data_IF_707970844395
#
_entry.id   IF_707970844395
#
_cell.length_a   1.000
_cell.length_b   1.000
_cell.length_c   1.000
_cell.angle_alpha   90.00
_cell.angle_beta   90.00
_cell.angle_gamma   90.00
#
_symmetry.space_group_name_H-M   'P 1'
#
loop_
_entity.id
_entity.type
_entity.pdbx_description
1 polymer ?
#
# COMPACT_ATOMS: atom_id res chain seq x y z
N UNK A 1 1.54 16.01 2.18
CA UNK A 1 1.87 14.91 0.87
C UNK A 1 0.27 14.57 0.88
N UNK A 2 -0.40 13.90 -0.46
CA UNK A 2 -1.21 13.26 -0.91
C UNK A 2 -1.26 11.84 -0.31
N UNK A 3 -0.28 11.15 0.10
CA UNK A 3 -0.50 9.90 0.27
C UNK A 3 -0.94 9.91 1.74
N UNK A 4 -0.14 11.06 2.62
CA UNK A 4 -0.36 10.83 3.99
C UNK A 4 -2.05 11.54 4.74
N UNK A 5 -2.26 12.17 3.46
CA UNK A 5 -3.82 12.70 3.70
C UNK A 5 -4.42 11.40 3.32
N UNK A 6 -4.44 10.59 2.39
CA UNK A 6 -5.43 9.90 1.71
C UNK A 6 -5.35 8.73 2.29
N UNK A 7 -4.23 7.67 2.74
CA UNK A 7 -4.04 6.40 3.03
C UNK A 7 -4.27 6.48 4.38
N UNK A 8 -4.74 5.44 5.11
CA UNK A 8 -4.51 5.10 6.67
C UNK A 8 -3.05 4.42 6.81
N UNK A 9 -2.69 4.30 7.98
CA UNK A 9 -1.53 3.70 8.61
C UNK A 9 -1.22 2.23 7.44
N UNK A 10 -2.13 1.81 8.00
CA UNK A 10 -1.83 0.43 7.34
C UNK A 10 -1.85 -0.07 5.66
N UNK A 11 -2.90 0.89 5.41
CA UNK A 11 -2.50 1.16 3.55
C UNK A 11 -1.42 2.14 3.05
N UNK A 12 -1.04 2.92 3.91
CA UNK A 12 0.21 3.57 3.58
C UNK A 12 1.41 2.91 3.70
N UNK A 13 1.57 2.41 4.73
CA UNK A 13 2.55 1.11 5.23
C UNK A 13 2.70 -0.02 4.18
N UNK A 14 1.73 -0.39 3.54
CA UNK A 14 1.49 -1.42 2.51
C UNK A 14 1.73 -0.75 1.24
N UNK A 15 1.10 0.47 0.39
CA UNK A 15 2.02 1.00 -0.45
C UNK A 15 3.26 0.82 -0.61
N UNK A 16 3.57 1.90 0.40
CA UNK A 16 5.18 2.11 0.88
C UNK A 16 6.01 0.73 0.39
N UNK A 17 5.75 -0.17 0.78
CA UNK A 17 6.32 -1.58 1.12
C UNK A 17 6.26 -1.98 -0.40
N UNK A 18 5.18 -2.06 -0.84
CA UNK A 18 4.68 -2.81 -2.29
C UNK A 18 5.39 -2.12 -3.43
N UNK A 19 6.09 -0.75 -3.34
CA UNK A 19 6.63 0.13 -4.33
C UNK A 19 7.68 0.70 -4.79
N UNK A 20 7.94 0.40 -3.09
CA UNK A 20 9.43 1.42 -2.58
C UNK A 20 9.58 2.15 -2.31
N UNK A 21 8.51 2.97 -1.82
CA UNK A 21 8.36 4.47 -2.01
C UNK A 21 9.64 4.93 -0.81
N UNK A 22 9.68 4.17 0.33
CA UNK A 22 11.21 4.90 1.29
C UNK A 22 12.50 4.54 1.02
N UNK A 23 12.96 4.21 -0.30
CA UNK A 23 14.16 3.78 -1.07
C UNK A 23 14.47 2.49 -1.15
N UNK A 24 13.62 1.44 -0.16
CA UNK A 24 13.93 0.54 -0.03
C UNK A 24 13.33 -0.41 -1.62
N UNK A 25 13.91 -1.35 -2.02
CA UNK A 25 13.06 -2.21 -2.95
C UNK A 25 11.81 -2.73 -3.05
N UNK A 26 10.82 -2.74 -4.37
CA UNK A 26 9.62 -2.86 -3.83
C UNK A 26 9.40 -4.27 -3.57
N UNK A 27 8.25 -4.61 -2.66
CA UNK A 27 8.66 -6.08 -1.82
C UNK A 27 6.88 -6.56 -2.33
N UNK A 28 6.74 -7.87 -2.52
CA UNK A 28 5.70 -8.64 -3.19
C UNK A 28 4.65 -8.53 -1.97
N UNK A 29 3.76 -8.86 -2.43
CA UNK A 29 2.16 -9.40 -1.61
C UNK A 29 2.83 -10.01 -0.53
N UNK A 30 3.57 -10.85 -1.21
CA UNK A 30 4.08 -12.36 0.10
C UNK A 30 4.58 -12.20 0.76
N UNK A 31 5.72 -11.23 0.52
CA UNK A 31 6.28 -11.06 1.47
C UNK A 31 6.12 -9.71 2.58
N UNK A 32 4.95 -8.49 2.13
CA UNK A 32 4.21 -7.29 3.23
C UNK A 32 3.43 -8.59 3.82
N UNK A 33 3.00 -9.70 3.51
CA UNK A 33 2.18 -10.61 4.37
C UNK A 33 2.80 -10.60 5.54
N UNK A 34 3.53 -11.42 5.25
CA UNK A 34 5.13 -12.25 6.07
C UNK A 34 5.02 -11.09 7.38
N UNK A 35 5.68 -10.24 6.54
CA UNK A 35 6.08 -9.12 7.25
C UNK A 35 4.86 -8.20 8.31
N UNK A 36 3.73 -8.13 8.05
CA UNK A 36 2.70 -7.50 8.58
C UNK A 36 1.66 -8.80 9.66
N UNK A 37 1.95 -9.72 9.48
CA UNK A 37 1.29 -10.97 9.94
C UNK A 37 0.31 -11.04 9.27
N UNK A 38 -0.32 -10.78 8.64
CA UNK A 38 -1.77 -10.83 7.45
C UNK A 38 -1.51 -11.61 6.27
N UNK A 39 -2.78 -12.19 5.70
CA UNK A 39 -2.90 -12.84 4.99
C UNK A 39 -2.50 -11.92 3.35
N UNK A 40 -1.95 -12.97 2.08
CA UNK A 40 -1.82 -12.19 1.62
C UNK A 40 -3.38 -11.35 0.47
N UNK A 41 -4.22 -12.63 0.94
CA UNK A 41 -5.36 -12.07 0.09
C UNK A 41 -5.93 -10.36 0.30
N UNK A 42 -5.21 -10.19 2.17
CA UNK A 42 -5.91 -8.88 3.05
C UNK A 42 -5.15 -7.73 2.40
N UNK A 43 -3.58 -8.27 2.04
CA UNK A 43 -2.54 -7.39 1.30
C UNK A 43 -3.19 -6.63 0.15
N UNK A 44 -3.56 -7.65 -0.68
CA UNK A 44 -4.35 -7.31 -2.29
C UNK A 44 -5.62 -6.33 -2.00
N UNK A 45 -6.52 -7.03 -1.23
CA UNK A 45 -7.39 -5.72 -0.67
C UNK A 45 -6.92 -4.74 -0.62
N UNK A 46 -6.02 -4.63 0.50
CA UNK A 46 -5.92 -3.21 0.69
C UNK A 46 -5.30 -2.32 -0.48
N UNK A 47 -3.92 -3.29 -0.76
CA UNK A 47 -3.37 -2.61 -1.72
C UNK A 47 -4.64 -2.08 -2.86
N UNK A 48 -4.98 -2.43 -3.47
CA UNK A 48 -6.36 -2.35 -4.28
C UNK A 48 -6.97 -0.97 -4.06
N UNK A 49 -7.45 -1.17 -3.09
CA UNK A 49 -8.63 0.28 -2.26
C UNK A 49 -7.36 1.25 -2.17
N UNK A 50 -6.42 1.33 -1.83
CA UNK A 50 -5.83 2.33 -1.38
C UNK A 50 -5.25 2.32 -3.17
N UNK A 51 -4.55 2.07 -3.82
CA UNK A 51 -4.48 2.38 -5.32
C UNK A 51 -5.77 3.01 -6.01
N UNK A 52 -7.08 2.72 -5.66
CA UNK A 52 -8.20 3.24 -5.97
C UNK A 52 -7.99 4.52 -5.43
N UNK A 53 -8.17 4.48 -4.06
CA UNK A 53 -7.97 6.25 -3.33
C UNK A 53 -7.23 7.31 -4.11
N UNK A 54 -5.59 6.51 -4.25
CA UNK A 54 -4.75 7.57 -5.07
C UNK A 54 -5.48 7.92 -6.53
N UNK A 55 -5.49 7.05 -7.06
CA UNK A 55 -6.25 7.57 -8.49
C UNK A 55 -7.63 8.26 -8.48
N UNK A 56 -8.39 8.62 -7.52
CA UNK A 56 -9.30 8.88 -7.51
C UNK A 56 -9.02 10.23 -7.41
N UNK A 57 -8.24 10.71 -6.13
CA UNK A 57 -7.91 11.83 -5.67
C UNK A 57 -6.89 12.41 -6.75
N UNK A 58 -5.64 11.40 -7.46
CA UNK A 58 -4.88 12.26 -8.84
C UNK A 58 -5.74 12.70 -10.16
N UNK A 59 -6.75 12.22 -10.03
CA UNK A 59 -6.96 12.02 -11.31
C UNK A 59 -8.02 13.83 -11.87
N UNK A 60 -7.88 14.28 -10.98
CA UNK A 60 -8.96 15.71 -11.08
C UNK A 60 -8.56 15.87 -12.50
#
# INVERSE_FOLDING_TARGET
EKIREILKDREKTIIELRFGLNGDKPKTQKQIAKMMGISRSYVSRIETKAIGKLAKELKE
#
